data_IF_713463222297
#
_entry.id   IF_713463222297
#
_cell.length_a   1.000
_cell.length_b   1.000
_cell.length_c   1.000
_cell.angle_alpha   90.00
_cell.angle_beta   90.00
_cell.angle_gamma   90.00
#
_symmetry.space_group_name_H-M   'P 1'
#
loop_
_entity.id
_entity.type
_entity.pdbx_description
1 polymer ?
2 non-polymer ?
3 non-polymer ?
4 water ?
#
# COMPACT_ATOMS: atom_id res chain seq x y z
N UNK A 2 -2.60 15.74 18.45
CA UNK A 2 -3.25 17.08 18.76
C UNK A 2 -4.42 17.30 17.77
N UNK A 3 -4.13 17.85 16.59
CA UNK A 3 -5.19 18.03 15.60
C UNK A 3 -5.58 16.64 15.06
N UNK A 4 -4.71 15.63 15.18
CA UNK A 4 -5.16 14.33 14.70
C UNK A 4 -6.18 13.76 15.68
N UNK A 5 -6.00 14.05 16.96
CA UNK A 5 -6.97 13.61 17.98
C UNK A 5 -8.27 14.29 17.62
N UNK A 6 -8.19 15.54 17.19
CA UNK A 6 -9.40 16.28 16.84
C UNK A 6 -10.16 15.68 15.67
N UNK A 7 -9.38 15.13 14.74
CA UNK A 7 -9.92 14.51 13.53
C UNK A 7 -10.49 13.16 13.96
N UNK A 8 -9.89 12.53 14.96
CA UNK A 8 -10.45 11.29 15.50
C UNK A 8 -11.80 11.60 16.16
N UNK A 9 -11.99 12.84 16.63
CA UNK A 9 -13.21 13.19 17.27
C UNK A 9 -14.19 13.64 16.23
N UNK A 10 -13.74 14.36 15.23
CA UNK A 10 -14.65 14.82 14.16
C UNK A 10 -15.31 13.69 13.34
N UNK A 11 -14.56 12.60 13.17
CA UNK A 11 -14.97 11.47 12.34
C UNK A 11 -15.27 10.22 13.13
N UNK A 12 -15.24 10.34 14.45
CA UNK A 12 -15.46 9.19 15.32
C UNK A 12 -14.73 7.97 14.72
N UNK A 13 -13.43 8.13 14.48
CA UNK A 13 -12.68 7.05 13.89
C UNK A 13 -11.33 7.01 14.54
N UNK A 14 -10.55 6.00 14.18
CA UNK A 14 -9.19 5.84 14.69
C UNK A 14 -8.16 6.04 13.57
N UNK A 15 -7.18 6.92 13.81
CA UNK A 15 -6.17 7.22 12.82
C UNK A 15 -4.80 6.63 13.19
N UNK A 16 -4.10 6.08 12.20
CA UNK A 16 -2.77 5.56 12.43
C UNK A 16 -1.93 6.32 11.44
N UNK A 17 -0.85 6.99 11.87
CA UNK A 17 -0.05 7.74 10.94
C UNK A 17 1.45 7.54 11.13
N UNK A 18 2.12 7.38 10.00
CA UNK A 18 3.56 7.36 9.99
C UNK A 18 3.98 8.08 8.70
N UNK A 19 4.84 9.07 8.83
CA UNK A 19 5.28 9.79 7.67
C UNK A 19 6.76 10.10 7.87
N UNK A 20 7.52 9.91 6.77
CA UNK A 20 8.93 10.11 6.79
C UNK A 20 9.38 10.91 5.62
N UNK A 21 9.92 12.10 5.87
CA UNK A 21 10.52 12.89 4.79
C UNK A 21 11.87 12.17 4.55
N UNK A 22 12.05 11.53 3.40
CA UNK A 22 13.29 10.80 3.18
C UNK A 22 14.54 11.67 3.05
N UNK A 23 14.34 12.97 2.78
CA UNK A 23 15.49 13.92 2.67
C UNK A 23 16.07 14.26 4.05
N UNK A 24 15.20 14.68 4.96
CA UNK A 24 15.62 15.05 6.31
C UNK A 24 15.60 13.92 7.33
N UNK A 25 14.78 12.91 7.07
CA UNK A 25 14.69 11.83 8.02
C UNK A 25 13.67 12.26 9.09
N UNK A 26 12.97 13.38 8.82
CA UNK A 26 11.93 13.86 9.74
C UNK A 26 10.67 12.96 9.60
N UNK A 27 10.14 12.57 10.78
CA UNK A 27 8.98 11.67 10.94
C UNK A 27 7.79 12.27 11.70
N UNK A 28 6.57 11.98 11.25
CA UNK A 28 5.35 12.43 11.96
C UNK A 28 4.72 11.05 12.32
N UNK A 29 4.36 10.84 13.60
CA UNK A 29 3.80 9.56 14.08
C UNK A 29 2.56 9.85 14.91
N UNK A 30 1.54 8.99 14.83
CA UNK A 30 0.31 9.16 15.65
C UNK A 30 -0.27 7.77 15.62
N UNK A 31 -0.39 7.11 16.78
CA UNK A 31 -0.91 5.71 16.84
C UNK A 31 -0.08 4.89 15.83
N UNK A 32 1.18 5.31 15.63
CA UNK A 32 2.12 4.67 14.69
C UNK A 32 2.53 3.22 15.03
N UNK A 33 2.37 2.81 16.29
CA UNK A 33 2.67 1.42 16.71
C UNK A 33 1.41 0.60 17.01
N UNK A 34 0.29 1.08 16.53
CA UNK A 34 -1.00 0.45 16.68
C UNK A 34 -1.22 -0.38 15.42
N UNK A 35 -1.77 -1.59 15.59
CA UNK A 35 -2.07 -2.48 14.46
C UNK A 35 -3.39 -2.14 13.78
N UNK A 36 -3.37 -2.15 12.44
CA UNK A 36 -4.52 -1.88 11.58
C UNK A 36 -4.51 -2.89 10.40
N UNK A 37 -5.67 -3.26 9.87
CA UNK A 37 -5.69 -4.09 8.67
C UNK A 37 -5.07 -3.21 7.54
N UNK A 38 -4.02 -3.69 6.87
CA UNK A 38 -3.48 -2.91 5.77
C UNK A 38 -4.32 -3.03 4.51
N UNK A 39 -5.18 -4.07 4.44
CA UNK A 39 -6.02 -4.29 3.26
C UNK A 39 -5.20 -4.20 1.93
N UNK A 40 -5.72 -3.56 0.91
CA UNK A 40 -5.06 -3.50 -0.37
C UNK A 40 -3.78 -2.71 -0.43
N UNK A 41 -3.37 -2.02 0.63
CA UNK A 41 -2.11 -1.25 0.58
C UNK A 41 -0.93 -2.23 0.50
N UNK A 42 -1.17 -3.49 0.87
CA UNK A 42 -0.18 -4.55 0.82
C UNK A 42 0.18 -4.80 -0.69
N UNK A 43 -0.68 -4.44 -1.63
CA UNK A 43 -0.37 -4.64 -3.06
C UNK A 43 0.91 -3.91 -3.52
N UNK A 44 1.20 -2.77 -2.87
CA UNK A 44 2.38 -1.96 -3.21
C UNK A 44 3.62 -2.68 -2.73
N UNK A 45 3.53 -3.21 -1.53
CA UNK A 45 4.61 -4.00 -0.94
C UNK A 45 4.95 -5.29 -1.79
N UNK A 46 3.93 -6.08 -2.14
CA UNK A 46 4.07 -7.27 -2.95
C UNK A 46 4.61 -6.92 -4.32
N UNK A 47 4.05 -5.87 -4.93
CA UNK A 47 4.54 -5.42 -6.23
C UNK A 47 6.04 -5.07 -6.18
N UNK A 48 6.44 -4.33 -5.15
CA UNK A 48 7.84 -3.93 -5.03
C UNK A 48 8.73 -5.15 -4.81
N UNK A 49 8.30 -6.12 -4.01
CA UNK A 49 9.13 -7.28 -3.76
C UNK A 49 9.35 -8.06 -5.05
N UNK A 50 8.31 -8.22 -5.85
CA UNK A 50 8.45 -8.95 -7.11
C UNK A 50 9.49 -8.23 -7.97
N UNK A 51 9.33 -6.91 -8.07
CA UNK A 51 10.20 -5.99 -8.85
C UNK A 51 11.68 -6.02 -8.41
N UNK A 52 11.96 -6.43 -7.17
CA UNK A 52 13.33 -6.60 -6.69
C UNK A 52 13.95 -7.84 -7.34
N UNK A 53 13.10 -8.76 -7.76
CA UNK A 53 13.51 -10.05 -8.29
C UNK A 53 13.45 -10.24 -9.77
N UNK A 54 12.68 -9.39 -10.43
CA UNK A 54 12.50 -9.49 -11.89
C UNK A 54 12.84 -8.16 -12.52
N UNK A 55 13.89 -8.12 -13.35
CA UNK A 55 14.29 -6.87 -14.02
C UNK A 55 13.23 -6.36 -14.94
N UNK A 56 13.17 -5.04 -15.17
CA UNK A 56 12.16 -4.47 -16.04
C UNK A 56 12.00 -5.20 -17.36
N UNK A 57 13.10 -5.41 -18.07
CA UNK A 57 13.11 -6.09 -19.36
C UNK A 57 12.41 -7.46 -19.35
N UNK A 58 12.47 -8.14 -18.21
CA UNK A 58 11.89 -9.44 -18.00
C UNK A 58 10.43 -9.46 -17.47
N UNK A 59 9.76 -8.32 -17.45
CA UNK A 59 8.37 -8.21 -16.98
C UNK A 59 7.48 -8.68 -18.07
N UNK A 60 8.11 -8.93 -19.20
CA UNK A 60 7.36 -9.51 -20.29
C UNK A 60 7.07 -11.02 -20.10
N UNK A 61 7.64 -11.66 -19.10
CA UNK A 61 7.38 -13.05 -18.86
C UNK A 61 5.86 -13.24 -18.59
N UNK A 62 5.27 -14.24 -19.22
CA UNK A 62 3.88 -14.49 -19.06
C UNK A 62 3.70 -15.54 -18.02
N UNK A 63 2.49 -15.58 -17.49
CA UNK A 63 2.19 -16.62 -16.52
C UNK A 63 0.74 -17.03 -16.78
N UNK A 64 0.45 -18.30 -16.60
CA UNK A 64 -0.87 -18.81 -16.90
C UNK A 64 -1.89 -18.55 -15.81
N UNK A 65 -3.08 -18.17 -16.24
CA UNK A 65 -4.13 -17.92 -15.27
C UNK A 65 -5.22 -18.95 -15.46
N UNK A 66 -5.59 -19.62 -14.38
CA UNK A 66 -6.69 -20.59 -14.46
C UNK A 66 -7.82 -20.21 -13.52
N UNK A 67 -8.95 -20.88 -13.65
CA UNK A 67 -10.11 -20.62 -12.78
C UNK A 67 -9.81 -20.65 -11.30
N UNK A 68 -8.94 -21.53 -10.85
CA UNK A 68 -8.62 -21.60 -9.45
C UNK A 68 -7.97 -20.36 -8.87
N UNK A 69 -7.32 -19.57 -9.73
CA UNK A 69 -6.60 -18.39 -9.31
C UNK A 69 -7.53 -17.22 -9.06
N UNK A 70 -8.69 -17.20 -9.74
CA UNK A 70 -9.65 -16.07 -9.66
C UNK A 70 -10.34 -15.86 -8.34
N UNK A 71 -10.20 -14.66 -7.77
CA UNK A 71 -10.89 -14.35 -6.52
C UNK A 71 -11.73 -13.13 -6.79
N UNK A 72 -12.62 -12.82 -5.86
CA UNK A 72 -13.47 -11.68 -6.07
C UNK A 72 -12.69 -10.34 -6.20
N UNK A 73 -13.31 -9.42 -6.92
CA UNK A 73 -12.82 -8.06 -7.19
C UNK A 73 -11.51 -8.17 -7.95
N UNK A 74 -11.63 -8.64 -9.18
CA UNK A 74 -10.52 -8.84 -10.12
C UNK A 74 -11.04 -8.35 -11.48
N UNK A 75 -11.34 -7.07 -11.55
CA UNK A 75 -11.85 -6.56 -12.82
C UNK A 75 -10.99 -6.85 -14.06
N UNK A 76 -9.68 -7.00 -13.85
CA UNK A 76 -8.76 -7.26 -14.99
C UNK A 76 -8.52 -8.75 -15.23
N UNK A 77 -8.09 -9.44 -14.15
CA UNK A 77 -7.77 -10.86 -14.17
C UNK A 77 -8.97 -11.77 -14.46
N UNK A 78 -10.18 -11.28 -14.16
CA UNK A 78 -11.38 -12.07 -14.41
C UNK A 78 -11.39 -12.42 -15.88
N UNK A 79 -10.83 -11.61 -16.76
CA UNK A 79 -10.84 -12.08 -18.12
C UNK A 79 -9.64 -12.89 -18.59
N UNK A 80 -8.79 -13.33 -17.68
CA UNK A 80 -7.63 -14.10 -18.07
C UNK A 80 -7.68 -15.60 -17.73
N UNK A 81 -8.85 -16.12 -17.34
CA UNK A 81 -8.97 -17.55 -17.04
C UNK A 81 -8.65 -18.32 -18.33
N UNK A 82 -7.67 -19.18 -18.23
CA UNK A 82 -7.23 -19.98 -19.38
C UNK A 82 -6.28 -19.21 -20.30
N UNK A 83 -5.83 -18.02 -19.86
CA UNK A 83 -5.01 -17.19 -20.69
C UNK A 83 -3.75 -16.91 -19.97
N UNK A 84 -2.81 -16.32 -20.69
CA UNK A 84 -1.52 -15.93 -20.14
C UNK A 84 -1.52 -14.43 -19.96
N UNK A 85 -0.77 -13.98 -18.98
CA UNK A 85 -0.66 -12.54 -18.70
C UNK A 85 0.74 -12.29 -18.34
N UNK A 86 1.28 -11.16 -18.77
CA UNK A 86 2.67 -10.86 -18.40
C UNK A 86 2.72 -10.39 -16.94
N UNK A 87 3.90 -10.50 -16.31
CA UNK A 87 4.09 -10.02 -14.92
C UNK A 87 3.86 -8.49 -14.90
N UNK A 88 4.25 -7.81 -15.98
CA UNK A 88 4.03 -6.37 -16.07
C UNK A 88 2.51 -6.05 -16.00
N UNK A 89 1.70 -6.76 -16.77
CA UNK A 89 0.27 -6.50 -16.73
C UNK A 89 -0.34 -6.92 -15.37
N UNK A 90 0.22 -7.94 -14.69
CA UNK A 90 -0.28 -8.36 -13.37
C UNK A 90 -0.10 -7.17 -12.42
N UNK A 91 1.14 -6.65 -12.42
CA UNK A 91 1.46 -5.52 -11.54
C UNK A 91 0.58 -4.34 -11.83
N UNK A 92 0.41 -4.01 -13.11
CA UNK A 92 -0.45 -2.90 -13.51
C UNK A 92 -1.89 -3.15 -12.97
N UNK A 93 -2.38 -4.38 -13.08
CA UNK A 93 -3.74 -4.72 -12.60
C UNK A 93 -3.84 -4.54 -11.12
N UNK A 94 -2.88 -5.08 -10.41
CA UNK A 94 -2.88 -4.97 -9.01
C UNK A 94 -2.87 -3.53 -8.52
N UNK A 95 -2.02 -2.70 -9.16
CA UNK A 95 -1.82 -1.31 -8.69
C UNK A 95 -2.87 -0.30 -9.12
N UNK A 96 -3.22 -0.37 -10.38
CA UNK A 96 -4.23 0.52 -10.94
C UNK A 96 -5.70 0.11 -10.59
N UNK A 97 -6.00 -1.20 -10.60
CA UNK A 97 -7.34 -1.65 -10.34
C UNK A 97 -7.49 -2.38 -9.03
N UNK A 98 -6.45 -2.43 -8.23
CA UNK A 98 -6.49 -3.20 -7.00
C UNK A 98 -7.07 -4.62 -7.31
N UNK A 99 -6.62 -5.24 -8.40
CA UNK A 99 -7.10 -6.57 -8.80
C UNK A 99 -6.61 -7.59 -7.81
N UNK A 100 -7.54 -8.26 -7.14
CA UNK A 100 -7.13 -9.17 -6.11
C UNK A 100 -6.46 -10.42 -6.64
N UNK A 101 -6.92 -10.89 -7.79
CA UNK A 101 -6.31 -12.09 -8.36
C UNK A 101 -4.87 -11.75 -8.79
N UNK A 102 -4.67 -10.54 -9.31
CA UNK A 102 -3.31 -10.16 -9.74
C UNK A 102 -2.39 -10.11 -8.52
N UNK A 103 -2.89 -9.56 -7.41
CA UNK A 103 -2.05 -9.50 -6.25
C UNK A 103 -1.70 -10.91 -5.74
N UNK A 104 -2.66 -11.86 -5.70
CA UNK A 104 -2.31 -13.21 -5.23
C UNK A 104 -1.24 -13.90 -6.09
N UNK A 105 -1.32 -13.67 -7.39
CA UNK A 105 -0.41 -14.26 -8.39
C UNK A 105 1.00 -13.63 -8.27
N UNK A 106 1.05 -12.39 -7.75
CA UNK A 106 2.33 -11.68 -7.55
C UNK A 106 3.00 -12.30 -6.33
N UNK A 107 2.21 -12.58 -5.30
CA UNK A 107 2.69 -13.21 -4.10
C UNK A 107 3.16 -14.65 -4.46
N UNK A 108 2.45 -15.32 -5.35
CA UNK A 108 2.84 -16.68 -5.77
C UNK A 108 4.19 -16.58 -6.48
N UNK A 109 4.29 -15.62 -7.41
CA UNK A 109 5.55 -15.35 -8.17
C UNK A 109 6.69 -15.10 -7.24
N UNK A 110 6.44 -14.31 -6.20
CA UNK A 110 7.44 -14.04 -5.21
C UNK A 110 7.84 -15.36 -4.48
N UNK A 111 6.93 -16.35 -4.45
CA UNK A 111 7.20 -17.62 -3.78
C UNK A 111 6.21 -17.94 -2.68
N UNK A 112 5.16 -17.13 -2.53
CA UNK A 112 4.17 -17.38 -1.47
C UNK A 112 4.25 -16.46 -0.26
N UNK A 113 3.25 -16.56 0.63
CA UNK A 113 3.16 -15.73 1.83
C UNK A 113 4.42 -15.92 2.60
N UNK A 114 4.80 -17.17 2.79
CA UNK A 114 5.99 -17.50 3.54
C UNK A 114 7.21 -16.75 2.99
N UNK A 115 7.32 -16.56 1.67
CA UNK A 115 8.48 -15.82 1.17
C UNK A 115 8.37 -14.31 1.42
N UNK A 116 7.15 -13.78 1.37
CA UNK A 116 6.94 -12.34 1.61
C UNK A 116 7.34 -12.08 3.06
N UNK A 117 7.00 -13.02 3.94
CA UNK A 117 7.34 -12.93 5.36
C UNK A 117 8.86 -12.86 5.55
N UNK A 118 9.59 -13.69 4.80
CA UNK A 118 11.05 -13.77 4.82
C UNK A 118 11.64 -12.42 4.36
N UNK A 119 11.13 -11.90 3.26
CA UNK A 119 11.61 -10.63 2.77
C UNK A 119 11.37 -9.56 3.83
N UNK A 120 10.14 -9.51 4.35
CA UNK A 120 9.76 -8.55 5.40
C UNK A 120 10.77 -8.58 6.54
N UNK A 121 11.05 -9.78 7.05
CA UNK A 121 12.02 -9.90 8.13
C UNK A 121 13.43 -9.46 7.76
N UNK A 122 13.83 -9.64 6.50
CA UNK A 122 15.15 -9.21 6.09
C UNK A 122 15.23 -7.66 6.13
N UNK A 123 14.10 -7.02 5.87
CA UNK A 123 13.99 -5.55 5.87
C UNK A 123 13.78 -5.04 7.29
N UNK A 124 13.94 -5.91 8.28
CA UNK A 124 13.79 -5.51 9.67
C UNK A 124 12.37 -5.28 10.08
N UNK A 125 11.41 -5.78 9.28
CA UNK A 125 9.98 -5.63 9.57
C UNK A 125 9.46 -6.91 10.20
N UNK A 126 9.31 -6.89 11.51
CA UNK A 126 8.80 -8.05 12.18
C UNK A 126 7.40 -7.78 12.71
N UNK A 127 6.72 -6.83 12.07
CA UNK A 127 5.39 -6.40 12.47
C UNK A 127 4.35 -6.70 11.38
N UNK A 128 4.60 -6.24 10.15
CA UNK A 128 3.69 -6.46 9.01
C UNK A 128 3.52 -7.99 8.98
N UNK A 129 2.27 -8.42 8.99
CA UNK A 129 1.99 -9.82 9.19
C UNK A 129 1.07 -10.44 8.19
N UNK A 130 1.60 -10.72 6.99
CA UNK A 130 0.78 -11.36 5.92
C UNK A 130 0.50 -12.85 6.32
N UNK A 131 -0.74 -13.25 6.23
CA UNK A 131 -1.13 -14.60 6.65
C UNK A 131 -2.02 -15.28 5.59
N UNK A 132 -2.86 -14.47 4.98
CA UNK A 132 -3.80 -14.94 4.01
C UNK A 132 -3.69 -14.19 2.69
N UNK A 133 -4.21 -14.82 1.67
CA UNK A 133 -4.25 -14.22 0.36
C UNK A 133 -5.53 -13.44 0.36
N UNK A 134 -5.74 -12.76 -0.75
CA UNK A 134 -6.94 -12.05 -0.97
C UNK A 134 -7.99 -13.06 -1.37
N UNK A 135 -9.26 -12.82 -1.02
CA UNK A 135 -9.71 -11.64 -0.25
C UNK A 135 -9.75 -11.94 1.23
N UNK A 136 -9.46 -13.15 1.63
CA UNK A 136 -9.53 -13.46 3.03
C UNK A 136 -8.76 -12.52 3.94
N UNK A 137 -7.63 -11.98 3.44
CA UNK A 137 -6.82 -11.02 4.22
C UNK A 137 -7.62 -9.79 4.57
N UNK A 138 -8.71 -9.56 3.84
CA UNK A 138 -9.58 -8.40 4.03
C UNK A 138 -10.57 -8.56 5.20
N UNK A 139 -10.66 -9.74 5.80
CA UNK A 139 -11.59 -9.94 6.93
C UNK A 139 -10.93 -9.57 8.23
N UNK A 140 -10.68 -8.28 8.38
CA UNK A 140 -10.02 -7.78 9.56
C UNK A 140 -10.86 -7.97 10.81
N UNK A 141 -10.16 -8.31 11.88
CA UNK A 141 -10.74 -8.40 13.19
C UNK A 141 -9.74 -7.73 14.17
N UNK A 142 -10.25 -6.79 15.02
CA UNK A 142 -9.47 -6.08 16.02
C UNK A 142 -8.81 -7.12 16.94
N UNK A 143 -9.40 -8.30 16.98
CA UNK A 143 -8.92 -9.39 17.81
C UNK A 143 -7.80 -10.21 17.18
N UNK A 144 -7.53 -9.98 15.89
CA UNK A 144 -6.46 -10.75 15.29
C UNK A 144 -5.44 -9.84 14.61
N UNK A 145 -4.21 -10.32 14.63
CA UNK A 145 -3.06 -9.67 14.04
C UNK A 145 -2.96 -10.02 12.59
N UNK A 146 -3.77 -10.97 12.16
CA UNK A 146 -3.72 -11.41 10.76
C UNK A 146 -3.84 -10.30 9.76
N UNK A 147 -2.83 -10.19 8.87
CA UNK A 147 -2.80 -9.19 7.77
C UNK A 147 -2.93 -7.75 8.22
N UNK A 148 -2.17 -7.47 9.27
CA UNK A 148 -2.17 -6.12 9.84
C UNK A 148 -0.75 -5.71 9.98
N UNK A 149 -0.59 -4.41 10.18
CA UNK A 149 0.71 -3.81 10.45
C UNK A 149 0.41 -2.51 11.21
N UNK A 150 1.48 -1.86 11.67
CA UNK A 150 1.41 -0.57 12.35
C UNK A 150 1.84 0.42 11.28
N UNK A 151 1.34 1.65 11.36
CA UNK A 151 1.78 2.60 10.35
C UNK A 151 3.31 2.72 10.28
N UNK A 152 3.99 2.64 11.43
CA UNK A 152 5.43 2.79 11.46
C UNK A 152 6.14 1.67 10.77
N UNK A 153 5.77 0.40 11.07
CA UNK A 153 6.38 -0.81 10.45
C UNK A 153 6.14 -0.84 8.95
N UNK A 154 4.91 -0.51 8.55
CA UNK A 154 4.52 -0.49 7.14
C UNK A 154 5.25 0.64 6.37
N UNK A 155 5.35 1.83 6.94
CA UNK A 155 6.05 2.90 6.27
C UNK A 155 7.54 2.64 6.12
N UNK A 156 8.17 2.14 7.17
CA UNK A 156 9.61 1.83 7.17
C UNK A 156 9.86 0.84 6.08
N UNK A 157 9.00 -0.18 5.95
CA UNK A 157 9.17 -1.16 4.91
C UNK A 157 9.00 -0.50 3.54
N UNK A 158 7.96 0.29 3.39
CA UNK A 158 7.73 0.99 2.15
C UNK A 158 8.96 1.86 1.82
N UNK A 159 9.57 2.43 2.85
CA UNK A 159 10.76 3.28 2.63
C UNK A 159 11.97 2.43 2.19
N UNK A 160 12.21 1.32 2.87
CA UNK A 160 13.34 0.49 2.56
C UNK A 160 13.20 -0.29 1.28
N UNK A 161 11.96 -0.50 0.84
CA UNK A 161 11.66 -1.26 -0.34
C UNK A 161 11.60 -0.43 -1.56
N UNK A 162 10.98 0.73 -1.44
CA UNK A 162 10.83 1.57 -2.60
C UNK A 162 11.57 2.89 -2.55
N UNK A 163 11.48 3.61 -1.43
CA UNK A 163 12.11 4.93 -1.30
C UNK A 163 13.64 4.96 -1.18
N UNK A 164 14.26 3.78 -1.07
CA UNK A 164 15.73 3.61 -0.98
C UNK A 164 16.16 2.22 -0.48
N UNK A 165 16.38 1.25 -1.39
CA UNK A 165 16.21 1.47 -2.81
C UNK A 165 16.87 0.38 -3.66
N UNK A 166 16.46 -0.87 -3.52
CA UNK A 166 17.07 -1.95 -4.33
C UNK A 166 16.44 -1.99 -5.72
N UNK A 167 15.40 -1.21 -5.92
CA UNK A 167 14.75 -1.21 -7.20
C UNK A 167 15.53 -0.47 -8.25
N UNK A 168 15.62 -1.07 -9.45
CA UNK A 168 16.27 -0.38 -10.53
C UNK A 168 15.49 0.92 -10.80
N UNK A 169 16.09 1.83 -11.57
CA UNK A 169 15.48 3.09 -11.98
C UNK A 169 14.19 2.81 -12.79
N UNK A 170 14.29 1.85 -13.70
CA UNK A 170 13.12 1.53 -14.51
C UNK A 170 11.97 0.90 -13.65
N UNK A 171 12.27 -0.08 -12.82
CA UNK A 171 11.22 -0.76 -12.02
C UNK A 171 10.65 0.23 -11.02
N UNK A 172 11.52 1.04 -10.40
CA UNK A 172 11.09 2.09 -9.48
C UNK A 172 10.17 3.09 -10.23
N UNK A 173 10.56 3.50 -11.44
CA UNK A 173 9.71 4.38 -12.22
C UNK A 173 8.35 3.73 -12.63
N UNK A 174 8.40 2.47 -13.10
CA UNK A 174 7.19 1.77 -13.51
C UNK A 174 6.19 1.66 -12.33
N UNK A 175 6.64 1.31 -11.14
CA UNK A 175 5.77 1.20 -9.93
C UNK A 175 5.16 2.54 -9.46
N UNK A 176 6.03 3.53 -9.35
CA UNK A 176 5.64 4.88 -8.91
C UNK A 176 4.72 5.57 -9.89
N UNK A 177 4.97 5.36 -11.18
CA UNK A 177 4.09 5.91 -12.22
C UNK A 177 2.68 5.32 -12.09
N UNK A 178 2.60 4.02 -11.80
CA UNK A 178 1.30 3.37 -11.60
C UNK A 178 0.62 4.03 -10.41
N UNK A 179 1.40 4.25 -9.37
CA UNK A 179 0.89 4.85 -8.14
C UNK A 179 0.53 6.31 -8.33
N UNK A 180 1.32 7.04 -9.12
CA UNK A 180 1.06 8.45 -9.43
C UNK A 180 -0.22 8.55 -10.28
N UNK A 181 -0.33 7.64 -11.24
CA UNK A 181 -1.45 7.62 -12.20
C UNK A 181 -2.74 6.98 -11.69
N UNK A 182 -2.66 6.34 -10.54
CA UNK A 182 -3.80 5.67 -9.90
C UNK A 182 -4.91 6.66 -9.48
N UNK A 183 -5.95 6.75 -10.29
CA UNK A 183 -7.09 7.62 -10.03
C UNK A 183 -8.01 7.12 -8.94
N UNK A 184 -7.82 5.89 -8.47
CA UNK A 184 -8.67 5.40 -7.40
C UNK A 184 -8.31 5.86 -5.96
N UNK A 185 -7.19 6.57 -5.80
CA UNK A 185 -6.82 7.07 -4.48
C UNK A 185 -7.09 8.57 -4.37
N UNK A 186 -7.73 9.13 -5.40
CA UNK A 186 -8.01 10.55 -5.48
C UNK A 186 -8.79 11.22 -4.37
N UNK A 187 -9.53 10.45 -3.59
CA UNK A 187 -10.32 11.04 -2.52
C UNK A 187 -9.58 10.96 -1.22
N UNK A 188 -8.40 10.33 -1.21
CA UNK A 188 -7.66 10.16 0.02
C UNK A 188 -6.54 11.20 0.16
N UNK A 189 -5.30 10.76 0.35
CA UNK A 189 -4.13 11.66 0.47
C UNK A 189 -4.13 12.68 -0.65
N UNK A 190 -4.33 12.23 -1.85
CA UNK A 190 -4.36 13.13 -2.99
C UNK A 190 -5.31 14.27 -2.70
N UNK A 191 -6.46 13.96 -2.14
CA UNK A 191 -7.40 15.02 -1.86
C UNK A 191 -6.95 16.04 -0.81
N UNK A 192 -6.14 15.64 0.18
CA UNK A 192 -5.75 16.58 1.23
C UNK A 192 -4.44 17.35 1.08
N UNK A 193 -3.59 16.89 0.16
CA UNK A 193 -2.29 17.50 -0.08
C UNK A 193 -2.43 18.71 -0.96
N UNK A 194 -1.45 19.63 -0.89
CA UNK A 194 -1.54 20.83 -1.73
C UNK A 194 -1.44 20.35 -3.15
N UNK A 195 -2.36 20.87 -3.95
CA UNK A 195 -2.52 20.57 -5.40
C UNK A 195 -1.27 20.50 -6.33
N UNK A 196 -0.14 21.02 -5.86
CA UNK A 196 1.14 21.04 -6.59
C UNK A 196 2.12 20.01 -6.01
N UNK A 197 1.62 19.18 -5.12
CA UNK A 197 2.38 18.09 -4.55
C UNK A 197 2.05 16.92 -5.47
N UNK A 198 2.98 16.03 -5.77
CA UNK A 198 2.61 14.86 -6.57
C UNK A 198 2.44 13.73 -5.58
N UNK A 199 1.41 12.95 -5.76
CA UNK A 199 1.12 11.84 -4.82
C UNK A 199 1.03 10.49 -5.57
N UNK A 200 1.88 9.56 -5.15
CA UNK A 200 1.96 8.20 -5.72
C UNK A 200 1.44 7.31 -4.63
N UNK A 201 0.18 6.93 -4.70
CA UNK A 201 -0.44 6.15 -3.64
C UNK A 201 -0.99 4.80 -4.10
N UNK A 202 -1.36 4.04 -3.08
CA UNK A 202 -2.04 2.74 -3.20
C UNK A 202 -3.01 2.75 -2.02
N UNK A 203 -4.30 2.67 -2.32
CA UNK A 203 -5.34 2.71 -1.28
C UNK A 203 -5.78 1.29 -0.79
N UNK A 204 -6.52 1.23 0.33
CA UNK A 204 -7.00 -0.05 0.79
C UNK A 204 -8.30 0.15 1.54
N UNK A 205 -9.15 -0.88 1.50
CA UNK A 205 -10.40 -0.90 2.28
C UNK A 205 -10.71 -2.33 2.59
N UNK A 206 -10.65 -2.69 3.87
CA UNK A 206 -10.95 -4.03 4.31
C UNK A 206 -12.46 -4.14 4.36
N UNK A 207 -12.95 -5.36 4.49
CA UNK A 207 -14.37 -5.61 4.53
C UNK A 207 -14.95 -5.08 5.84
N UNK A 208 -14.17 -5.15 6.91
CA UNK A 208 -14.73 -4.77 8.17
C UNK A 208 -14.16 -3.56 8.90
N UNK A 209 -14.98 -2.99 9.80
CA UNK A 209 -14.61 -1.86 10.64
C UNK A 209 -14.19 -0.61 9.93
N UNK A 210 -14.84 -0.31 8.82
CA UNK A 210 -14.52 0.87 8.03
C UNK A 210 -12.96 1.05 7.91
N UNK A 211 -12.23 -0.06 7.68
CA UNK A 211 -10.77 -0.03 7.55
C UNK A 211 -10.49 0.58 6.19
N UNK A 212 -10.06 1.85 6.21
CA UNK A 212 -9.80 2.59 4.98
C UNK A 212 -8.37 3.16 5.12
N UNK A 213 -7.52 2.83 4.16
CA UNK A 213 -6.12 3.23 4.25
C UNK A 213 -5.66 3.87 2.99
N UNK A 214 -4.56 4.59 3.06
CA UNK A 214 -3.94 5.10 1.87
C UNK A 214 -2.44 5.23 2.23
N UNK A 215 -1.57 4.69 1.36
CA UNK A 215 -0.12 4.86 1.57
C UNK A 215 0.34 5.59 0.31
N UNK A 216 1.33 6.46 0.47
CA UNK A 216 1.85 7.24 -0.65
C UNK A 216 3.29 7.73 -0.51
N UNK A 217 3.82 8.07 -1.69
CA UNK A 217 5.14 8.69 -1.88
C UNK A 217 4.65 10.06 -2.33
N UNK A 218 4.86 11.07 -1.47
CA UNK A 218 4.35 12.42 -1.73
C UNK A 218 5.53 13.33 -2.04
N UNK A 219 5.49 14.06 -3.14
CA UNK A 219 6.57 14.97 -3.54
C UNK A 219 6.06 16.42 -3.42
N UNK A 220 6.46 17.12 -2.34
CA UNK A 220 6.00 18.50 -2.16
C UNK A 220 6.67 19.23 -3.31
N UNK A 221 5.94 20.07 -4.03
CA UNK A 221 6.53 20.77 -5.17
C UNK A 221 7.91 21.35 -4.85
N UNK A 222 8.89 21.04 -5.70
CA UNK A 222 10.26 21.50 -5.46
C UNK A 222 11.17 20.36 -4.97
N UNK A 223 10.61 19.44 -4.18
CA UNK A 223 11.35 18.29 -3.66
C UNK A 223 11.17 17.04 -4.53
N UNK A 224 12.25 16.27 -4.67
CA UNK A 224 12.30 15.04 -5.47
C UNK A 224 12.40 13.83 -4.58
N UNK A 225 12.88 14.07 -3.37
CA UNK A 225 13.00 13.05 -2.36
C UNK A 225 11.55 12.96 -1.90
N UNK A 226 10.98 11.74 -1.82
CA UNK A 226 9.60 11.62 -1.39
C UNK A 226 9.45 11.61 0.12
N UNK A 227 8.23 11.91 0.55
CA UNK A 227 7.88 11.81 1.95
C UNK A 227 7.01 10.54 1.96
N UNK A 228 7.38 9.54 2.70
CA UNK A 228 6.58 8.28 2.75
C UNK A 228 5.41 8.60 3.73
N UNK A 229 4.17 8.48 3.26
CA UNK A 229 3.02 8.76 4.14
C UNK A 229 2.08 7.54 4.27
N UNK A 230 1.96 7.01 5.48
CA UNK A 230 1.08 5.88 5.77
C UNK A 230 -0.05 6.32 6.73
N UNK A 231 -1.28 6.32 6.20
CA UNK A 231 -2.48 6.63 6.96
C UNK A 231 -3.43 5.38 6.95
N UNK A 232 -3.64 4.81 8.13
CA UNK A 232 -4.51 3.68 8.35
C UNK A 232 -5.62 4.19 9.24
N UNK A 233 -6.86 3.98 8.83
CA UNK A 233 -7.97 4.37 9.69
C UNK A 233 -9.00 3.24 9.90
N UNK A 234 -9.74 3.36 10.98
CA UNK A 234 -10.79 2.38 11.19
C UNK A 234 -11.74 2.89 12.26
N UNK A 235 -12.88 2.20 12.37
CA UNK A 235 -13.91 2.56 13.29
C UNK A 235 -14.24 1.47 14.26
N UNK A 236 -15.11 1.78 15.23
CA UNK A 236 -15.46 0.80 16.29
C UNK A 236 -16.34 -0.37 15.87
N UNK A 237 -17.23 -0.14 14.91
CA UNK A 237 -18.14 -1.19 14.45
C UNK A 237 -17.78 -1.86 13.14
N UNK A 238 -18.02 -3.16 13.17
CA UNK A 238 -17.81 -4.10 12.08
C UNK A 238 -18.38 -3.60 10.81
N UNK A 239 -19.61 -3.10 10.82
CA UNK A 239 -20.22 -2.63 9.58
C UNK A 239 -20.13 -1.14 9.30
N UNK A 240 -19.30 -0.45 10.07
CA UNK A 240 -19.09 0.96 9.81
C UNK A 240 -18.59 1.27 8.35
N UNK A 241 -19.10 2.38 7.82
CA UNK A 241 -18.70 2.86 6.52
C UNK A 241 -17.65 3.99 6.74
N UNK A 242 -16.51 3.87 6.08
CA UNK A 242 -15.50 4.93 6.24
C UNK A 242 -15.91 6.23 5.54
N UNK A 243 -15.18 7.29 5.88
CA UNK A 243 -15.35 8.62 5.26
C UNK A 243 -13.94 8.95 4.74
N UNK A 244 -13.77 8.94 3.43
CA UNK A 244 -12.48 9.22 2.85
C UNK A 244 -11.95 10.61 3.26
N UNK A 245 -12.87 11.56 3.51
CA UNK A 245 -12.44 12.90 3.90
C UNK A 245 -11.58 12.84 5.16
N UNK A 246 -11.81 11.84 6.01
CA UNK A 246 -10.98 11.68 7.19
C UNK A 246 -9.46 11.60 6.76
N UNK A 247 -9.16 10.69 5.83
CA UNK A 247 -7.80 10.49 5.32
C UNK A 247 -7.32 11.77 4.62
N UNK A 248 -8.21 12.41 3.86
CA UNK A 248 -7.90 13.64 3.15
C UNK A 248 -7.51 14.68 4.16
N UNK A 249 -8.22 14.78 5.27
CA UNK A 249 -7.87 15.76 6.29
C UNK A 249 -6.64 15.43 7.05
N UNK A 250 -6.45 14.15 7.37
CA UNK A 250 -5.26 13.68 8.07
C UNK A 250 -4.00 13.96 7.23
N UNK A 251 -4.07 13.75 5.92
CA UNK A 251 -2.93 14.02 5.00
C UNK A 251 -2.60 15.56 4.97
N UNK A 252 -3.64 16.37 4.88
CA UNK A 252 -3.50 17.83 4.89
C UNK A 252 -2.71 18.30 6.12
N UNK A 253 -3.15 17.78 7.26
CA UNK A 253 -2.58 18.06 8.56
C UNK A 253 -1.18 17.60 8.65
N UNK A 254 -0.93 16.37 8.23
CA UNK A 254 0.42 15.83 8.29
C UNK A 254 1.36 16.57 7.37
N UNK A 255 0.90 16.96 6.21
CA UNK A 255 1.80 17.63 5.31
C UNK A 255 2.33 19.02 5.79
N UNK A 256 1.59 19.67 6.66
CA UNK A 256 2.02 20.93 7.23
C UNK A 256 3.22 20.74 8.11
N UNK A 257 3.44 19.53 8.55
CA UNK A 257 4.56 19.24 9.38
C UNK A 257 5.82 19.22 8.63
N UNK A 258 5.72 19.32 7.33
CA UNK A 258 6.89 19.30 6.46
C UNK A 258 7.06 20.65 5.69
#
# INVERSE_FOLDING_TARGET
MKELNDLEKKYNAHIGVYALDTKSGKEVKFNSDKRFAYASTSKAINSAILLEQVPYNKLNKKVHINKDDIVAYSPILEKYVGKDITLKALIEASMTYSDNTANNKIIKEIGGIKKVKQRLKELGDKVTNPVRYDIELQYYSPKSKKDTSTPAAFGKTLNKLIANGKLSKENKKFLLDLMLNNKSGDTLIKDGVPKDYKVADKSGQAITYASRNDVAFVYPKGQSEPIVLVIFTNKDNKSDKPNDKLISETAKSVMKEF
#
